data_IF_421180325990
#
_entry.id   IF_421180325990
#
_cell.length_a   1.000
_cell.length_b   1.000
_cell.length_c   1.000
_cell.angle_alpha   90.00
_cell.angle_beta   90.00
_cell.angle_gamma   90.00
#
_symmetry.space_group_name_H-M   'P 1'
#
loop_
_entity.id
_entity.type
_entity.pdbx_description
1 polymer ?
#
# COMPACT_ATOMS: atom_id res chain seq x y z
N UNK A 1 29.75 -43.45 -26.02
CA UNK A 1 28.79 -42.57 -26.75
C UNK A 1 28.01 -41.81 -25.52
N UNK A 2 28.41 -40.93 -25.47
CA UNK A 2 27.88 -39.92 -24.30
C UNK A 2 26.93 -39.02 -25.11
N UNK A 3 25.76 -39.21 -24.62
CA UNK A 3 24.68 -38.14 -25.03
C UNK A 3 24.53 -36.99 -24.03
N UNK A 4 25.17 -35.68 -25.10
CA UNK A 4 25.00 -34.40 -24.13
C UNK A 4 23.52 -33.98 -23.69
N UNK A 5 23.31 -33.75 -22.48
CA UNK A 5 21.91 -33.24 -22.16
C UNK A 5 21.99 -31.78 -22.45
N UNK A 6 21.20 -31.28 -23.53
CA UNK A 6 20.45 -29.68 -23.85
C UNK A 6 20.35 -29.13 -22.52
N UNK A 7 20.56 -27.73 -21.99
CA UNK A 7 19.91 -27.18 -20.87
C UNK A 7 18.96 -26.78 -21.56
N UNK A 8 17.63 -26.84 -21.02
CA UNK A 8 16.42 -25.94 -20.93
C UNK A 8 16.74 -24.40 -20.78
N UNK A 9 16.53 -23.51 -21.89
CA UNK A 9 16.73 -22.32 -21.58
C UNK A 9 15.37 -22.09 -20.51
N UNK A 10 15.35 -21.29 -19.47
CA UNK A 10 14.26 -20.75 -18.26
C UNK A 10 13.78 -19.26 -19.26
N UNK A 11 12.51 -19.59 -19.78
CA UNK A 11 11.54 -18.01 -20.81
C UNK A 11 11.49 -17.31 -19.98
N UNK A 12 11.70 -17.39 -18.62
CA UNK A 12 11.59 -16.04 -17.64
C UNK A 12 12.69 -14.67 -17.20
N UNK A 13 13.27 -14.28 -18.43
CA UNK A 13 13.94 -13.64 -18.52
C UNK A 13 13.23 -12.30 -18.28
N UNK A 14 13.33 -11.54 -17.49
CA UNK A 14 12.75 -10.34 -17.30
C UNK A 14 13.02 -9.28 -18.57
N UNK A 15 11.99 -8.71 -19.20
CA UNK A 15 12.03 -7.92 -20.42
C UNK A 15 12.04 -6.36 -19.72
N UNK A 16 13.02 -5.77 -19.94
CA UNK A 16 13.36 -4.68 -19.65
C UNK A 16 11.92 -3.85 -19.86
N UNK A 17 11.15 -3.13 -19.12
CA UNK A 17 9.93 -2.55 -19.96
C UNK A 17 10.33 -1.32 -20.29
N UNK A 18 9.83 -1.07 -21.72
CA UNK A 18 9.91 -0.08 -22.95
C UNK A 18 9.80 1.53 -21.79
N UNK A 19 10.95 2.15 -22.01
CA UNK A 19 10.75 3.50 -21.34
C UNK A 19 9.98 4.66 -21.66
N UNK A 20 8.59 4.76 -21.85
CA UNK A 20 7.83 5.60 -22.44
C UNK A 20 6.50 5.77 -21.40
N UNK A 21 6.18 5.00 -20.75
CA UNK A 21 5.13 5.36 -19.65
C UNK A 21 4.71 4.73 -18.17
N UNK A 22 6.12 4.48 -18.27
CA UNK A 22 6.45 4.10 -16.43
C UNK A 22 6.21 5.57 -15.69
N UNK A 23 5.70 5.73 -14.84
CA UNK A 23 5.55 6.67 -13.62
C UNK A 23 7.21 7.11 -12.99
N UNK A 24 7.05 8.23 -13.52
CA UNK A 24 8.30 8.41 -13.02
C UNK A 24 9.91 7.92 -12.94
N UNK A 25 11.13 7.37 -13.50
CA UNK A 25 12.04 6.75 -12.74
C UNK A 25 12.73 7.13 -12.16
N UNK A 26 12.44 8.25 -11.77
CA UNK A 26 13.34 8.49 -10.20
C UNK A 26 13.01 8.30 -8.93
N UNK A 27 13.52 8.01 -8.21
CA UNK A 27 12.77 7.64 -6.45
C UNK A 27 12.34 8.82 -6.28
N UNK A 28 12.26 10.27 -6.72
CA UNK A 28 11.47 11.26 -6.23
C UNK A 28 10.35 11.93 -6.92
N UNK A 29 10.20 10.62 -7.97
CA UNK A 29 8.91 10.89 -8.41
C UNK A 29 7.81 9.36 -8.01
N UNK A 30 8.44 9.06 -7.61
CA UNK A 30 8.07 8.14 -7.07
C UNK A 30 7.26 8.10 -5.69
N UNK A 31 8.39 8.32 -5.51
CA UNK A 31 7.51 9.43 -3.68
C UNK A 31 6.66 10.34 -3.80
N UNK A 32 6.63 11.29 -4.94
CA UNK A 32 5.51 12.10 -5.25
C UNK A 32 4.40 11.52 -5.68
N UNK A 33 4.14 10.50 -6.32
CA UNK A 33 3.25 9.77 -6.85
C UNK A 33 2.69 8.88 -5.13
N UNK A 34 3.20 8.26 -5.16
CA UNK A 34 2.83 7.56 -3.33
C UNK A 34 2.64 8.84 -2.94
N UNK A 35 2.78 9.66 -2.29
CA UNK A 35 2.00 10.96 -1.68
C UNK A 35 1.27 11.53 -1.97
N UNK A 36 0.88 11.96 -3.19
CA UNK A 36 -0.18 12.57 -3.85
C UNK A 36 -1.61 11.90 -3.78
N UNK A 37 -1.29 10.45 -3.98
CA UNK A 37 -2.72 9.40 -3.73
C UNK A 37 -2.97 9.45 -4.99
N UNK A 38 -4.61 9.51 -4.91
CA UNK A 38 -4.98 9.22 -6.34
C UNK A 38 -4.91 10.69 -7.25
N UNK A 39 -6.04 10.45 -8.43
CA UNK A 39 -6.49 11.73 -8.89
C UNK A 39 -6.92 12.80 -8.75
N UNK A 40 -6.91 14.24 -8.81
CA UNK A 40 -7.38 15.06 -8.60
C UNK A 40 -9.02 15.24 -8.27
N UNK A 41 -9.54 14.59 -9.47
CA UNK A 41 -11.16 14.08 -8.97
C UNK A 41 -11.44 13.59 -8.14
N UNK A 42 -10.61 12.51 -7.32
CA UNK A 42 -11.11 12.02 -6.45
C UNK A 42 -10.83 12.38 -4.93
N UNK A 43 -9.73 13.67 -4.89
CA UNK A 43 -9.87 14.46 -4.38
C UNK A 43 -11.10 15.24 -3.64
N UNK A 44 -11.21 16.26 -5.15
CA UNK A 44 -12.31 16.72 -5.09
C UNK A 44 -13.84 16.34 -4.53
N UNK A 45 -13.99 14.77 -5.29
CA UNK A 45 -14.79 13.83 -4.36
C UNK A 45 -15.23 13.71 -3.03
N UNK A 46 -13.77 13.47 -2.56
CA UNK A 46 -13.57 13.03 -1.20
C UNK A 46 -13.70 14.03 -0.22
N UNK A 47 -13.57 15.33 -0.96
CA UNK A 47 -13.80 16.90 -0.04
C UNK A 47 -14.85 17.43 0.02
N UNK A 48 -15.88 17.40 -1.35
CA UNK A 48 -17.35 16.83 -1.26
C UNK A 48 -18.27 16.51 -0.45
N UNK A 49 -17.59 15.19 -0.01
CA UNK A 49 -18.44 14.36 0.92
C UNK A 49 -17.69 14.77 2.48
N UNK A 50 -17.51 15.49 2.64
CA UNK A 50 -16.79 16.26 3.85
C UNK A 50 -15.88 15.43 4.81
N UNK A 51 -14.73 14.56 3.56
CA UNK A 51 -14.10 13.81 4.47
C UNK A 51 -12.33 14.50 4.50
N UNK A 52 -11.85 14.28 5.57
CA UNK A 52 -9.99 14.55 5.00
C UNK A 52 -9.78 13.54 4.61
N UNK A 53 -8.39 13.87 3.50
CA UNK A 53 -7.43 13.52 2.97
C UNK A 53 -7.03 12.52 4.27
N UNK A 54 -6.31 10.98 3.54
CA UNK A 54 -5.72 10.02 4.22
C UNK A 54 -4.52 10.58 5.28
N UNK A 55 -3.77 11.45 4.84
CA UNK A 55 -2.54 11.58 5.79
C UNK A 55 -2.81 12.74 6.61
N UNK A 56 -3.84 13.76 6.47
CA UNK A 56 -4.60 14.53 6.94
C UNK A 56 -5.13 13.99 8.48
N UNK A 57 -5.89 13.07 8.25
CA UNK A 57 -6.73 12.19 8.82
C UNK A 57 -5.81 11.52 10.00
N UNK A 58 -4.54 11.04 9.59
CA UNK A 58 -3.17 10.81 10.41
C UNK A 58 -2.73 11.40 10.95
N UNK A 59 -2.17 12.70 10.60
CA UNK A 59 -1.72 13.63 10.90
C UNK A 59 -2.43 14.59 12.26
N UNK A 60 -3.92 14.61 12.41
CA UNK A 60 -4.72 15.11 13.39
C UNK A 60 -4.53 13.74 15.04
N UNK A 61 -4.45 13.05 14.25
CA UNK A 61 -4.51 11.73 15.43
C UNK A 61 -3.35 11.74 16.00
N UNK A 62 -2.84 11.64 15.72
CA UNK A 62 -0.83 11.11 16.24
C UNK A 62 -0.05 12.75 16.45
N UNK A 63 0.42 12.42 17.16
CA UNK A 63 1.37 13.18 18.39
C UNK A 63 2.28 14.23 16.62
N UNK A 64 2.44 15.32 16.86
CA UNK A 64 3.38 15.56 15.86
C UNK A 64 4.57 15.45 15.55
N UNK A 65 4.94 14.80 14.40
CA UNK A 65 6.37 14.67 14.14
C UNK A 65 6.39 13.14 14.41
N UNK A 66 5.48 12.07 15.15
CA UNK A 66 5.40 10.99 15.21
C UNK A 66 5.50 9.57 14.47
N UNK A 67 5.11 10.41 13.43
CA UNK A 67 4.65 9.32 12.43
C UNK A 67 5.38 8.61 11.72
N UNK A 68 5.89 7.73 11.79
CA UNK A 68 7.22 6.82 10.48
C UNK A 68 6.16 6.00 9.52
N UNK A 69 6.01 6.48 8.69
CA UNK A 69 5.20 5.47 7.34
C UNK A 69 6.35 4.32 6.72
N UNK A 70 5.69 3.71 6.92
CA UNK A 70 6.44 1.99 5.82
C UNK A 70 5.84 1.51 5.09
N UNK A 71 6.26 1.28 4.08
CA UNK A 71 5.41 0.58 2.90
C UNK A 71 5.18 1.42 1.97
N UNK A 72 5.80 2.73 1.55
CA UNK A 72 5.16 4.06 0.92
C UNK A 72 5.20 3.47 -0.58
N UNK A 73 6.24 3.09 -1.24
CA UNK A 73 6.50 2.75 -2.30
C UNK A 73 5.99 1.46 -2.60
N UNK A 74 4.96 0.86 -2.12
CA UNK A 74 4.09 0.22 -2.44
C UNK A 74 3.32 0.07 -4.08
N UNK A 75 3.03 -0.92 -4.97
CA UNK A 75 2.70 -0.71 -6.49
C UNK A 75 3.19 0.70 -7.03
N UNK A 76 3.98 1.38 -6.63
CA UNK A 76 4.63 2.65 -7.54
C UNK A 76 4.70 2.71 -8.30
N UNK A 77 5.07 1.33 -9.45
CA UNK A 77 5.56 0.85 -10.56
C UNK A 77 4.16 0.83 -11.47
N UNK A 78 2.39 1.04 -11.16
CA UNK A 78 1.38 0.88 -11.35
C UNK A 78 0.33 2.38 -11.36
N UNK A 79 0.71 2.84 -12.39
CA UNK A 79 -0.37 4.10 -12.20
C UNK A 79 -1.87 3.87 -11.61
N UNK A 80 -2.01 5.29 -10.63
CA UNK A 80 -3.59 5.03 -9.68
C UNK A 80 -2.92 4.43 -8.89
N UNK A 81 -1.97 3.58 -8.04
CA UNK A 81 -1.92 2.66 -7.54
C UNK A 81 -1.23 3.55 -5.89
N UNK A 82 -0.56 4.40 -5.90
CA UNK A 82 0.45 5.42 -5.06
C UNK A 82 -0.15 4.45 -3.53
N UNK A 83 0.80 4.05 -2.81
CA UNK A 83 1.33 3.43 -1.54
C UNK A 83 0.33 2.23 -1.71
N UNK A 84 -0.46 1.87 -2.53
CA UNK A 84 -1.36 0.85 -2.89
C UNK A 84 -3.05 1.28 -2.06
N UNK A 85 -2.92 2.64 -2.00
CA UNK A 85 -4.07 2.74 -1.54
C UNK A 85 -4.05 2.60 0.07
N UNK A 86 -2.79 2.63 0.69
CA UNK A 86 -3.14 2.52 2.46
C UNK A 86 -1.95 2.87 2.94
N UNK A 87 -1.87 3.38 3.76
CA UNK A 87 -0.96 4.55 4.39
C UNK A 87 -0.98 3.24 5.68
N UNK A 88 0.58 3.16 6.12
CA UNK A 88 0.73 2.13 6.86
C UNK A 88 2.38 2.83 8.39
N UNK A 89 1.98 2.33 9.01
CA UNK A 89 3.06 2.83 9.53
C UNK A 89 3.28 2.43 11.66
N UNK A 90 4.15 3.12 11.98
CA UNK A 90 4.02 3.49 13.70
C UNK A 90 3.88 4.99 13.84
N UNK A 91 3.48 4.81 15.24
CA UNK A 91 3.20 6.97 15.50
C UNK A 91 2.87 6.79 17.09
N UNK A 92 3.28 7.87 17.75
CA UNK A 92 2.49 8.04 19.20
C UNK A 92 1.20 8.62 19.37
N UNK A 93 0.53 7.96 19.86
CA UNK A 93 -0.85 8.70 20.45
C UNK A 93 -1.16 9.09 21.90
N UNK A 94 -0.80 10.32 22.09
CA UNK A 94 -0.43 11.00 23.80
C UNK A 94 0.81 10.34 24.58
N UNK A 95 1.78 10.42 23.18
CA UNK A 95 3.06 9.46 24.35
C UNK A 95 3.19 8.02 24.30
N UNK A 96 1.88 7.05 23.33
CA UNK A 96 2.22 6.14 23.64
C UNK A 96 2.08 5.27 22.09
N UNK A 97 2.91 4.25 21.43
CA UNK A 97 3.35 3.90 20.65
C UNK A 97 2.18 3.43 20.23
N UNK A 98 1.97 3.34 18.70
CA UNK A 98 0.66 2.62 18.05
C UNK A 98 0.98 2.20 16.70
N UNK A 99 0.65 1.16 16.33
CA UNK A 99 0.71 1.12 15.05
C UNK A 99 -0.55 1.07 14.31
N UNK A 100 -0.46 1.66 12.85
CA UNK A 100 -1.81 2.06 12.40
C UNK A 100 -1.65 2.18 11.13
N UNK A 101 -3.00 1.59 10.59
CA UNK A 101 -3.64 1.34 8.82
C UNK A 101 -4.83 2.55 8.71
N UNK A 102 -4.22 3.46 7.49
CA UNK A 102 -5.40 4.00 7.01
C UNK A 102 -5.59 4.15 5.40
N UNK A 103 -6.96 3.37 5.31
CA UNK A 103 -7.41 3.38 3.86
C UNK A 103 -7.22 5.25 2.94
N UNK A 104 -6.95 5.18 1.91
CA UNK A 104 -6.99 6.55 0.61
C UNK A 104 -7.73 6.06 0.15
N UNK A 105 -9.07 6.63 0.25
CA UNK A 105 -10.28 7.09 -0.43
C UNK A 105 -10.42 7.46 -1.76
N UNK A 106 -8.98 8.00 -1.92
CA UNK A 106 -8.57 8.75 -3.15
C UNK A 106 -8.07 7.47 -4.41
N UNK A 107 -7.27 6.35 -3.77
CA UNK A 107 -6.83 5.35 -4.42
C UNK A 107 -7.64 4.46 -4.91
N UNK A 108 -8.25 4.21 -5.79
CA UNK A 108 -9.24 2.79 -6.11
C UNK A 108 -10.31 2.85 -5.00
N UNK A 109 -11.00 4.14 -4.12
CA UNK A 109 -12.06 4.03 -3.61
C UNK A 109 -11.38 3.48 -1.94
N UNK A 110 -9.85 3.22 -1.69
CA UNK A 110 -9.55 2.88 -0.37
C UNK A 110 -10.24 1.37 -0.53
N UNK A 111 -9.86 0.64 -1.73
CA UNK A 111 -9.69 -0.65 -2.37
C UNK A 111 -9.10 -1.39 -1.87
N UNK A 112 -9.14 -2.92 -1.14
CA UNK A 112 -7.93 -3.46 -0.92
C UNK A 112 -7.18 -4.47 -2.12
N UNK A 113 -6.28 -4.40 -1.76
CA UNK A 113 -5.47 -5.74 -3.30
C UNK A 113 -4.31 -6.22 -2.58
N UNK A 114 -3.67 -7.29 -3.32
CA UNK A 114 -2.68 -8.20 -2.74
C UNK A 114 -1.54 -7.26 -1.58
N UNK A 115 -0.97 -6.03 -2.73
CA UNK A 115 -0.11 -5.47 -1.77
C UNK A 115 -0.73 -4.86 0.05
N UNK A 116 -2.24 -3.83 -0.42
CA UNK A 116 -2.65 -3.75 0.57
C UNK A 116 -2.98 -4.47 1.32
N UNK A 117 -3.18 -5.67 1.59
CA UNK A 117 -3.14 -6.94 2.45
C UNK A 117 -2.04 -7.13 2.81
N UNK A 118 -0.61 -7.46 1.83
CA UNK A 118 0.26 -7.37 2.31
C UNK A 118 1.21 -6.63 3.69
N UNK A 119 0.88 -5.20 3.18
CA UNK A 119 0.80 -3.93 4.07
C UNK A 119 0.49 -4.20 5.37
N UNK A 120 -0.58 -4.27 5.44
CA UNK A 120 -2.01 -4.23 6.82
C UNK A 120 -1.20 -5.68 7.58
N UNK A 121 -0.63 -6.70 6.95
CA UNK A 121 -0.35 -7.72 7.91
C UNK A 121 1.09 -7.51 8.20
N UNK A 122 1.97 -6.83 7.43
CA UNK A 122 3.24 -6.44 8.15
C UNK A 122 3.29 -5.34 9.34
N UNK A 123 2.53 -4.80 9.26
CA UNK A 123 2.11 -3.73 10.66
C UNK A 123 1.52 -4.71 11.42
N UNK A 124 0.08 -5.79 11.11
CA UNK A 124 0.01 -6.46 12.10
C UNK A 124 1.31 -6.76 12.95
N UNK A 125 1.82 -7.58 12.26
CA UNK A 125 3.30 -8.35 12.61
C UNK A 125 3.93 -7.79 13.52
N UNK A 126 3.92 -6.51 13.20
CA UNK A 126 4.74 -5.29 13.47
C UNK A 126 4.57 -5.25 15.07
N UNK A 127 3.02 -4.84 15.28
CA UNK A 127 2.32 -4.07 16.21
C UNK A 127 2.30 -5.39 17.55
N UNK A 128 2.34 -6.99 16.94
CA UNK A 128 2.27 -8.02 18.34
C UNK A 128 3.76 -7.74 18.15
N UNK A 129 4.85 -7.88 17.64
CA UNK A 129 6.56 -8.12 18.02
C UNK A 129 6.72 -6.50 18.89
N UNK A 130 6.29 -5.79 19.18
CA UNK A 130 6.50 -4.53 19.42
C UNK A 130 5.43 -4.46 20.83
N UNK A 131 4.29 -5.50 21.08
CA UNK A 131 3.73 -5.57 22.28
C UNK A 131 2.93 -4.36 21.78
N UNK A 132 2.10 -3.70 20.58
CA UNK A 132 1.51 -1.97 20.86
C UNK A 132 0.37 -2.40 20.15
N UNK A 133 -0.94 -1.61 20.73
CA UNK A 133 -2.16 -1.35 19.78
C UNK A 133 -1.92 -0.94 18.08
N UNK A 134 -2.92 -1.82 17.60
CA UNK A 134 -3.50 -1.50 15.76
C UNK A 134 -4.17 -0.57 16.03
N UNK A 135 -4.40 0.46 15.27
CA UNK A 135 -5.50 1.51 15.11
C UNK A 135 -5.74 1.16 13.58
N UNK A 136 -6.73 1.03 13.22
CA UNK A 136 -7.28 1.45 12.06
C UNK A 136 -8.49 2.50 11.53
N UNK A 137 -7.66 3.05 10.62
CA UNK A 137 -8.67 4.20 10.32
C UNK A 137 -9.51 3.68 8.30
N UNK A 138 -10.58 3.37 8.84
CA UNK A 138 -11.39 2.51 7.34
C UNK A 138 -11.99 3.10 6.79
N UNK A 139 -11.64 3.37 5.34
CA UNK A 139 -12.18 3.88 4.49
C UNK A 139 -12.32 3.08 3.22
N UNK A 140 -13.43 2.18 3.17
CA UNK A 140 -12.40 1.30 1.95
C UNK A 140 -13.81 1.15 1.29
N UNK A 141 -14.06 0.56 -0.15
CA UNK A 141 -15.03 -0.10 -1.18
C UNK A 141 -14.70 -1.54 -0.98
N UNK A 142 -14.21 -2.29 -0.24
CA UNK A 142 -13.97 -3.83 0.55
C UNK A 142 -12.76 -4.29 -0.76
N UNK A 143 -12.78 -5.51 -1.44
CA UNK A 143 -12.04 -6.53 -1.90
C UNK A 143 -11.92 -5.91 -3.63
N UNK A 144 -10.48 -5.50 -4.39
CA UNK A 144 -10.60 -5.65 -5.84
C UNK A 144 -10.84 -6.74 -6.43
N UNK A 145 -11.91 -6.35 -6.69
CA UNK A 145 -12.78 -8.22 -7.33
C UNK A 145 -11.76 -8.66 -8.60
N UNK A 146 -10.96 -8.04 -8.83
CA UNK A 146 -9.85 -8.41 -9.99
C UNK A 146 -8.89 -9.17 -9.32
N UNK A 147 -8.57 -8.85 -7.90
CA UNK A 147 -7.31 -9.37 -6.89
C UNK A 147 -7.84 -10.56 -6.09
N UNK A 148 -8.93 -10.92 -6.35
CA UNK A 148 -9.84 -11.78 -4.97
C UNK A 148 -8.88 -13.00 -5.07
N UNK A 149 -8.67 -13.83 -5.95
CA UNK A 149 -7.93 -15.19 -6.20
C UNK A 149 -6.39 -14.89 -5.49
N UNK A 150 -5.99 -13.80 -5.78
CA UNK A 150 -4.08 -13.44 -5.19
C UNK A 150 -4.40 -13.03 -3.37
N UNK A 151 -5.85 -12.49 -3.35
CA UNK A 151 -5.63 -11.81 -1.81
C UNK A 151 -6.34 -12.76 -1.09
N UNK A 152 -7.36 -13.39 -1.28
CA UNK A 152 -7.53 -14.09 -0.22
C UNK A 152 -7.00 -15.34 0.35
N UNK A 153 -6.65 -16.48 -0.64
CA UNK A 153 -5.94 -17.76 -0.23
C UNK A 153 -4.85 -17.64 0.39
N UNK A 154 -4.44 -18.26 1.09
CA UNK A 154 -3.05 -18.91 1.75
C UNK A 154 -2.88 -17.69 3.52
N UNK A 155 -1.55 -18.33 3.68
CA UNK A 155 -1.10 -17.75 5.11
C UNK A 155 -1.03 -16.61 5.45
N UNK A 156 -1.22 -15.65 3.98
CA UNK A 156 -0.73 -14.25 4.35
C UNK A 156 -1.97 -13.75 3.41
N UNK A 157 -3.26 -14.33 2.94
CA UNK A 157 -4.48 -13.89 2.50
C UNK A 157 -5.36 -12.80 3.72
N UNK A 158 -5.88 -12.27 3.13
CA UNK A 158 -7.15 -11.17 3.76
C UNK A 158 -7.80 -11.89 4.73
N UNK A 159 -7.76 -13.28 4.81
CA UNK A 159 -8.62 -13.83 5.97
C UNK A 159 -7.80 -13.77 7.45
N UNK A 160 -6.55 -13.04 7.49
CA UNK A 160 -5.59 -12.80 8.58
C UNK A 160 -5.34 -11.51 9.14
N UNK A 161 -6.55 -10.25 8.24
CA UNK A 161 -6.40 -9.63 9.16
C UNK A 161 -7.59 -9.45 10.02
#
# INVERSE_FOLDING_TARGET
>A
MAETRAGAENPQRHQPVSGADAPSSTISGALEAALSGGPERHHEKTEAQGKLPVRERVARLVDPGSFSEEALLANWEKEGLGADGVVTGLADIGGRTVALMANDPTVKAGSWGPKTVEKILRTQERALRLEVPMVYLVDSAGARITDQVQMFPGRRGAGHI
#
